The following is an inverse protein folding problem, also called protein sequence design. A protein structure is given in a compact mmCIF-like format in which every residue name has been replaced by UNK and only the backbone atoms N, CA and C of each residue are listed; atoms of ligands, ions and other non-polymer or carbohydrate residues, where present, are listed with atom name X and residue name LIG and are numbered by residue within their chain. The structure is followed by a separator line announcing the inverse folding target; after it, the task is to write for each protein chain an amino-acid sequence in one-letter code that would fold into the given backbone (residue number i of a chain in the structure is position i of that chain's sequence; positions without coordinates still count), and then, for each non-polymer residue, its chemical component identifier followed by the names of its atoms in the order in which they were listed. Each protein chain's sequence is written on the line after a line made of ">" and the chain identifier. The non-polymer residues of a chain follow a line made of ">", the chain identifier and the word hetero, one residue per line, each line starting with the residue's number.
data_IF_749344660162
#
_entry.id   IF_749344660162
#
_cell.length_a   1.000
_cell.length_b   1.000
_cell.length_c   1.000
_cell.angle_alpha   90.00
_cell.angle_beta   90.00
_cell.angle_gamma   90.00
#
_symmetry.space_group_name_H-M   'P 1'
#
loop_
_entity.id
_entity.type
_entity.pdbx_description
1 polymer ?
#
# COMPACT_ATOMS: atom_id res chain seq x y z
N UNK A 1 23.38 -9.10 -6.04
CA UNK A 1 24.43 -9.72 -5.59
C UNK A 1 24.34 -9.61 -3.73
N UNK A 2 23.85 -9.00 -3.27
CA UNK A 2 23.84 -8.81 -2.10
C UNK A 2 22.29 -9.50 -1.45
N UNK A 3 22.55 -9.82 -0.62
CA UNK A 3 21.03 -10.83 -0.61
C UNK A 3 20.12 -9.80 0.45
N UNK A 4 20.58 -8.91 0.94
CA UNK A 4 19.86 -7.88 1.55
C UNK A 4 19.21 -7.02 0.63
N UNK A 5 19.79 -6.77 -0.54
CA UNK A 5 19.48 -5.81 -1.81
C UNK A 5 18.19 -6.39 -2.25
N UNK A 6 18.51 -7.40 -2.76
CA UNK A 6 17.52 -8.55 -3.26
C UNK A 6 16.65 -8.39 -2.52
N UNK A 7 16.17 -8.90 -1.13
CA UNK A 7 15.26 -8.83 -0.71
C UNK A 7 14.52 -7.38 -0.21
N UNK A 8 15.38 -6.56 -0.11
CA UNK A 8 14.72 -5.27 -0.38
C UNK A 8 13.83 -5.10 -1.34
N UNK A 9 14.41 -5.37 -2.59
CA UNK A 9 13.73 -5.12 -4.03
C UNK A 9 12.46 -6.19 -3.79
N UNK A 10 12.74 -7.02 -3.21
CA UNK A 10 11.23 -7.84 -3.49
C UNK A 10 9.98 -7.53 -2.62
N UNK A 11 10.81 -6.98 -1.63
CA UNK A 11 9.51 -6.36 -0.48
C UNK A 11 9.37 -4.85 -1.23
N UNK A 12 10.04 -4.00 -2.03
CA UNK A 12 9.81 -3.01 -2.56
C UNK A 12 8.44 -3.56 -4.09
N UNK A 13 9.05 -4.17 -4.30
CA UNK A 13 8.04 -4.50 -5.69
C UNK A 13 6.36 -5.26 -5.39
N UNK A 14 6.93 -6.31 -4.51
CA UNK A 14 5.42 -6.64 -3.38
C UNK A 14 4.60 -5.18 -3.01
N UNK A 15 5.43 -4.46 -2.04
CA UNK A 15 4.48 -3.28 -1.66
C UNK A 15 3.82 -2.43 -2.58
N UNK A 16 4.93 -2.14 -3.72
CA UNK A 16 4.01 -1.40 -5.66
C UNK A 16 2.96 -2.22 -5.56
N UNK A 17 3.16 -3.62 -6.52
CA UNK A 17 1.60 -4.43 -6.31
C UNK A 17 0.77 -3.59 -5.59
N UNK A 18 0.65 -4.62 -4.09
CA UNK A 18 -0.09 -4.32 -3.47
C UNK A 18 -0.85 -2.38 -3.03
N UNK A 19 0.16 -1.54 -3.26
CA UNK A 19 -0.50 -0.55 -3.48
C UNK A 19 -1.06 0.28 -4.92
N UNK A 20 -0.81 -0.36 -5.92
CA UNK A 20 -1.70 -0.55 -7.14
C UNK A 20 -3.48 -1.22 -6.71
N UNK A 21 -3.17 -2.40 -6.34
CA UNK A 21 -4.26 -3.16 -5.68
C UNK A 21 -4.96 -2.45 -4.88
N UNK A 22 -4.54 -1.85 -4.04
CA UNK A 22 -5.67 -0.69 -3.00
C UNK A 22 -6.22 0.63 -3.37
N UNK A 23 -5.11 1.38 -4.51
CA UNK A 23 -5.72 2.25 -5.14
C UNK A 23 -6.82 1.24 -6.38
N UNK A 24 -6.83 0.47 -6.84
CA UNK A 24 -7.82 -0.16 -7.73
C UNK A 24 -9.12 -0.49 -6.67
N UNK A 25 -8.87 -0.72 -5.82
CA UNK A 25 -10.28 -0.80 -4.60
C UNK A 25 -10.41 -0.10 -4.63
N UNK A 26 -9.79 1.46 -4.70
CA UNK A 26 -10.56 2.69 -4.09
C UNK A 26 -11.14 3.32 -5.02
N UNK A 27 -10.72 3.26 -6.16
CA UNK A 27 -11.44 3.42 -7.64
C UNK A 27 -12.64 2.94 -7.41
N UNK A 28 -12.55 1.17 -7.45
CA UNK A 28 -13.91 0.57 -7.34
C UNK A 28 -15.03 1.20 -6.54
N UNK A 29 -14.31 1.15 -4.94
CA UNK A 29 -15.43 2.05 -4.43
C UNK A 29 -15.87 3.31 -4.47
N UNK A 30 -15.25 4.06 -5.09
CA UNK A 30 -15.85 5.36 -5.58
C UNK A 30 -16.77 5.39 -6.87
N UNK A 31 -16.35 4.60 -7.65
CA UNK A 31 -17.25 4.15 -8.58
C UNK A 31 -18.76 3.72 -8.07
N UNK A 32 -18.19 2.69 -7.58
CA UNK A 32 -19.35 1.89 -6.30
C UNK A 32 -20.23 2.96 -6.03
N UNK A 33 -20.42 4.19 -5.25
CA UNK A 33 -20.32 5.06 -4.47
C UNK A 33 -21.36 6.17 -5.32
N UNK A 34 -20.89 6.40 -6.28
CA UNK A 34 -20.80 7.25 -7.79
C UNK A 34 -22.74 6.34 -8.13
N UNK A 35 -22.48 5.38 -8.51
CA UNK A 35 -23.61 4.92 -8.55
C UNK A 35 -24.89 3.92 -7.95
N UNK A 36 -24.51 4.21 -6.41
CA UNK A 36 -25.43 4.37 -5.16
C UNK A 36 -26.80 4.66 -5.05
N UNK A 37 -26.74 5.70 -6.39
CA UNK A 37 -28.30 6.30 -6.34
C UNK A 37 -29.25 6.68 -5.12
N UNK A 38 -28.53 6.99 -3.89
CA UNK A 38 -29.45 7.22 -2.40
C UNK A 38 -29.58 5.66 -2.20
N UNK A 39 -28.93 4.61 -2.90
CA UNK A 39 -29.72 3.65 -1.94
C UNK A 39 -28.25 3.23 -0.59
N UNK A 40 -29.25 3.30 0.33
CA UNK A 40 -28.22 3.48 1.67
C UNK A 40 -27.15 1.98 1.81
N UNK A 41 -27.66 0.95 1.61
CA UNK A 41 -26.97 0.02 1.67
C UNK A 41 -25.36 -0.23 0.50
N UNK A 42 -26.09 0.05 -0.35
CA UNK A 42 -25.17 0.31 -1.46
C UNK A 42 -23.85 1.31 -1.24
N UNK A 43 -24.28 2.42 -1.00
CA UNK A 43 -23.08 3.48 -0.29
C UNK A 43 -22.77 3.15 1.00
N UNK A 44 -23.21 2.40 1.94
CA UNK A 44 -22.28 1.60 2.97
C UNK A 44 -21.26 0.50 2.69
N UNK A 45 -21.50 0.05 1.51
CA UNK A 45 -20.95 -1.20 0.90
C UNK A 45 -19.58 -0.37 -0.05
N UNK A 46 -20.11 1.03 -0.27
CA UNK A 46 -18.86 1.47 -1.51
C UNK A 46 -17.98 2.15 -0.42
N UNK A 47 -18.63 2.51 0.76
CA UNK A 47 -17.73 3.13 2.02
C UNK A 47 -17.06 2.39 2.26
N UNK A 48 -17.30 0.71 2.89
CA UNK A 48 -16.56 -0.03 3.50
C UNK A 48 -15.25 -0.62 2.26
N UNK A 49 -15.53 0.24 0.80
CA UNK A 49 -14.39 -0.51 0.14
C UNK A 49 -13.18 0.83 0.11
N UNK A 50 -13.70 1.59 -0.25
CA UNK A 50 -13.16 3.26 -0.16
C UNK A 50 -12.14 3.05 1.55
N UNK A 51 -12.99 2.88 2.30
CA UNK A 51 -12.05 2.87 4.17
C UNK A 51 -11.15 1.66 3.44
N UNK A 52 -11.09 0.81 3.06
CA UNK A 52 -10.11 -0.70 3.51
C UNK A 52 -9.53 -0.07 2.27
N UNK A 53 -9.98 0.70 1.21
CA UNK A 53 -8.49 0.56 0.49
C UNK A 53 -7.52 1.38 0.88
N UNK A 54 -7.90 2.77 1.56
CA UNK A 54 -7.48 3.91 2.28
C UNK A 54 -6.17 3.08 3.31
N UNK A 55 -7.15 2.41 4.00
CA UNK A 55 -6.33 1.87 4.97
C UNK A 55 -5.33 0.94 4.63
N UNK A 56 -5.67 0.19 3.80
CA UNK A 56 -4.78 -0.94 3.28
C UNK A 56 -3.39 -0.27 2.66
N UNK A 57 -3.43 1.24 1.98
CA UNK A 57 -2.48 2.30 1.26
C UNK A 57 -1.43 2.50 2.32
N UNK A 58 -2.59 2.93 3.64
CA UNK A 58 -1.46 3.28 4.59
C UNK A 58 -0.68 2.53 5.16
N UNK A 59 -1.15 1.38 5.08
CA UNK A 59 -0.06 0.27 5.81
C UNK A 59 0.96 -0.08 5.12
N UNK A 60 0.82 -0.08 3.59
CA UNK A 60 1.77 -0.11 2.64
C UNK A 60 2.81 1.07 2.56
N UNK A 61 2.58 2.05 2.70
CA UNK A 61 2.92 3.57 2.47
C UNK A 61 3.91 3.36 4.14
N UNK A 62 3.41 2.70 5.21
CA UNK A 62 4.24 2.84 6.21
C UNK A 62 5.19 1.52 6.22
N UNK A 63 4.87 0.73 5.67
CA UNK A 63 5.92 -0.28 5.29
C UNK A 63 6.43 0.17 4.38
N UNK A 64 6.66 0.77 3.90
CA UNK A 64 7.66 1.16 2.68
C UNK A 64 8.49 2.28 3.34
N UNK A 65 8.20 2.72 4.20
CA UNK A 65 8.78 3.92 4.64
C UNK A 65 9.32 3.05 6.06
N UNK A 66 9.11 2.61 6.80
CA UNK A 66 9.83 1.19 7.13
C UNK A 66 11.30 0.16 6.67
N UNK A 67 10.48 0.00 5.72
CA UNK A 67 11.72 -0.97 5.36
C UNK A 67 12.88 0.38 4.47
N UNK A 68 13.00 1.21 4.37
CA UNK A 68 13.31 2.08 3.30
C UNK A 68 14.53 2.77 4.64
N UNK A 69 13.87 2.90 5.44
CA UNK A 69 14.69 3.09 6.91
C UNK A 69 15.47 2.82 7.10
N UNK A 70 14.88 1.06 7.82
CA UNK A 70 16.26 0.23 7.92
C UNK A 70 17.24 -0.10 7.00
N UNK A 71 16.64 -0.36 5.66
CA UNK A 71 17.58 -0.44 4.77
C UNK A 71 18.80 0.51 4.73
N UNK A 72 18.28 1.43 4.58
CA UNK A 72 19.55 2.69 4.46
C UNK A 72 19.56 3.10 5.16
N UNK A 73 19.94 2.59 6.68
CA UNK A 73 20.24 2.74 7.92
C UNK A 73 21.38 1.33 8.03
N UNK A 74 21.01 0.01 7.74
CA UNK A 74 21.74 -1.06 7.75
C UNK A 74 23.32 -0.76 6.73
N UNK A 75 22.83 -0.14 5.37
CA UNK A 75 23.46 0.25 4.36
C UNK A 75 24.98 1.25 4.96
N UNK A 76 24.38 2.11 5.59
CA UNK A 76 25.24 2.91 6.37
C UNK A 76 26.25 2.27 7.30
N UNK A 77 25.34 1.42 8.22
CA UNK A 77 25.93 1.24 9.30
C UNK A 77 27.20 0.20 9.08
N UNK A 78 27.07 -0.45 8.07
CA UNK A 78 28.35 -1.53 6.93
C UNK A 78 29.08 -0.17 6.42
N UNK A 79 28.83 0.55 5.57
CA UNK A 79 29.77 1.33 5.02
C UNK A 79 31.19 2.36 5.99
N UNK A 80 30.54 2.64 7.04
CA UNK A 80 31.14 3.01 8.03
C UNK A 80 32.30 2.11 8.80
N UNK A 81 32.31 0.76 8.72
CA UNK A 81 32.80 0.21 9.37
C UNK A 81 33.90 -0.81 8.01
#
# INVERSE_FOLDING_TARGET
>A
RDVRQTAARIINVALGFLGIISVVIVLLGGFKYMLSGGSTEKTDEARKLIVSGIIGLAIILSAWAITSFVVGRLIQATQDT
#
